data_IF_501198575077
#
_entry.id   IF_501198575077
#
_cell.length_a   1.000
_cell.length_b   1.000
_cell.length_c   1.000
_cell.angle_alpha   90.00
_cell.angle_beta   90.00
_cell.angle_gamma   90.00
#
_symmetry.space_group_name_H-M   'P 1'
#
loop_
_entity.id
_entity.type
_entity.pdbx_description
1 polymer ?
#
# COMPACT_ATOMS: atom_id res chain seq x y z
N UNK A 1 21.82 5.81 42.11
CA UNK A 1 22.14 5.03 40.48
C UNK A 1 21.08 4.02 40.77
N UNK A 2 18.97 3.68 39.87
CA UNK A 2 19.03 2.56 40.14
C UNK A 2 18.88 2.41 38.61
N UNK A 3 19.06 0.67 38.41
CA UNK A 3 19.42 -0.21 37.68
C UNK A 3 18.56 -0.23 35.94
N UNK A 4 18.79 -0.72 35.27
CA UNK A 4 18.19 -0.65 33.88
C UNK A 4 17.09 -1.99 34.01
N UNK A 5 16.36 -2.28 34.14
CA UNK A 5 15.30 -3.22 33.68
C UNK A 5 13.78 -3.11 34.07
N UNK A 6 13.05 -2.07 34.03
CA UNK A 6 11.75 -1.74 33.52
C UNK A 6 11.62 -1.13 32.22
N UNK A 7 11.98 -1.54 31.26
CA UNK A 7 11.24 -1.59 29.90
C UNK A 7 9.74 -1.70 30.10
N UNK A 8 8.90 -0.85 30.56
CA UNK A 8 7.58 -0.96 30.41
C UNK A 8 6.61 -1.39 29.15
N UNK A 9 6.67 -2.85 29.57
CA UNK A 9 5.59 -3.58 28.54
C UNK A 9 4.91 -2.91 28.18
N UNK A 10 4.25 -1.89 27.50
CA UNK A 10 2.99 -1.11 27.13
C UNK A 10 1.75 -2.80 26.68
N UNK A 11 0.98 -3.23 28.05
CA UNK A 11 0.16 -4.44 27.29
C UNK A 11 -0.26 -3.78 26.58
N UNK A 12 -0.33 -4.20 25.33
CA UNK A 12 -1.21 -4.03 23.79
C UNK A 12 -2.52 -5.39 24.77
N UNK A 13 -3.93 -4.08 24.23
CA UNK A 13 -5.13 -5.17 25.15
C UNK A 13 -5.21 -6.47 24.39
N UNK A 14 -4.88 -6.84 22.75
CA UNK A 14 -4.50 -8.17 22.51
C UNK A 14 -2.91 -8.69 22.94
N UNK A 15 -2.91 -9.80 22.89
CA UNK A 15 -1.51 -10.76 23.67
C UNK A 15 -2.10 -11.88 22.40
N UNK A 16 -3.17 -11.98 22.09
CA UNK A 16 -4.27 -13.22 21.34
C UNK A 16 -4.87 -13.06 20.66
N UNK A 17 -4.91 -12.91 19.50
CA UNK A 17 -5.86 -13.05 18.35
C UNK A 17 -7.22 -13.61 18.59
N UNK A 18 -7.92 -12.52 18.92
CA UNK A 18 -9.90 -12.66 19.21
C UNK A 18 -9.93 -13.33 18.26
N UNK A 19 -9.62 -13.52 17.35
CA UNK A 19 -10.20 -14.36 15.91
C UNK A 19 -9.73 -15.89 15.89
N UNK A 20 -8.72 -16.55 17.01
CA UNK A 20 -8.97 -17.47 16.67
C UNK A 20 -7.63 -18.28 16.01
N UNK A 21 -7.21 -17.00 14.81
CA UNK A 21 -6.27 -17.49 14.02
C UNK A 21 -4.66 -17.53 14.01
N UNK A 22 -3.74 -18.51 13.57
CA UNK A 22 -1.97 -18.43 13.86
C UNK A 22 -1.42 -16.90 13.45
N UNK A 23 -1.13 -16.54 14.77
CA UNK A 23 -0.12 -15.46 14.12
C UNK A 23 0.73 -15.83 13.27
N UNK A 24 0.91 -14.12 12.58
CA UNK A 24 2.00 -13.89 11.47
C UNK A 24 2.85 -14.31 11.69
N UNK A 25 3.71 -14.97 10.99
CA UNK A 25 5.40 -15.37 10.95
C UNK A 25 6.06 -14.55 11.66
N UNK A 26 7.04 -14.99 12.62
CA UNK A 26 7.52 -14.14 13.74
C UNK A 26 8.69 -13.51 12.85
N UNK A 27 9.18 -14.16 11.47
CA UNK A 27 10.50 -12.99 10.77
C UNK A 27 9.45 -12.49 9.54
N UNK A 28 8.19 -12.35 9.37
CA UNK A 28 7.46 -11.98 9.04
C UNK A 28 7.01 -13.03 7.54
N UNK A 29 6.46 -12.72 6.42
CA UNK A 29 6.11 -13.38 5.77
C UNK A 29 7.30 -13.53 4.60
N UNK A 30 7.59 -14.79 4.54
CA UNK A 30 8.40 -14.77 2.86
C UNK A 30 7.98 -14.44 1.90
N UNK A 31 9.11 -14.45 0.61
CA UNK A 31 8.90 -14.46 -0.84
C UNK A 31 7.99 -15.44 -1.32
N UNK A 32 8.14 -16.64 -1.16
CA UNK A 32 7.17 -17.90 -1.23
C UNK A 32 5.79 -18.04 -1.02
N UNK A 33 5.58 -17.36 0.64
CA UNK A 33 4.45 -17.74 0.96
C UNK A 33 3.52 -16.48 0.14
N UNK A 34 3.95 -15.23 0.24
CA UNK A 34 3.32 -14.22 -0.66
C UNK A 34 2.98 -14.58 -2.19
N UNK A 35 3.20 -14.97 -2.30
CA UNK A 35 3.52 -16.00 -4.16
C UNK A 35 2.39 -16.76 -4.20
N UNK A 36 2.50 -17.67 -2.72
CA UNK A 36 1.47 -18.84 -2.79
C UNK A 36 0.29 -18.05 -2.34
N UNK A 37 -0.39 -17.30 -1.73
CA UNK A 37 -0.74 -16.53 -1.42
C UNK A 37 -2.10 -15.79 -2.60
N UNK A 38 -0.70 -15.49 -3.61
CA UNK A 38 -1.30 -14.92 -4.68
C UNK A 38 -1.94 -15.59 -5.50
N UNK A 39 -1.20 -16.88 -5.99
CA UNK A 39 -1.50 -17.98 -7.00
C UNK A 39 -2.30 -18.67 -6.67
N UNK A 40 -2.42 -18.63 -5.00
CA UNK A 40 -3.75 -19.54 -4.28
C UNK A 40 -5.36 -18.63 -4.33
N UNK A 41 -5.02 -17.10 -5.10
CA UNK A 41 -6.20 -16.26 -4.46
C UNK A 41 -6.59 -16.52 -3.04
N UNK A 42 -5.55 -16.98 -1.92
CA UNK A 42 -5.53 -17.15 -0.40
C UNK A 42 -5.54 -15.81 0.49
N UNK A 43 -5.91 -14.20 -0.34
CA UNK A 43 -5.02 -13.44 0.37
C UNK A 43 -5.52 -12.91 1.51
N UNK A 44 -6.34 -13.44 2.37
CA UNK A 44 -6.94 -13.26 3.76
C UNK A 44 -5.87 -14.13 5.24
N UNK A 45 -4.90 -14.94 3.93
CA UNK A 45 -4.02 -15.52 4.95
C UNK A 45 -2.82 -14.26 5.39
N UNK A 46 -2.55 -13.16 4.47
CA UNK A 46 -1.86 -12.00 4.63
C UNK A 46 -2.43 -11.23 5.60
N UNK A 47 -2.18 -10.87 6.76
CA UNK A 47 -2.24 -9.99 7.44
C UNK A 47 -1.21 -9.35 8.73
N UNK A 48 -1.55 -8.13 9.60
CA UNK A 48 -0.93 -7.80 10.29
C UNK A 48 -0.65 -8.44 11.29
N UNK A 49 0.72 -7.84 12.05
CA UNK A 49 0.36 -8.39 13.75
C UNK A 49 -0.89 -7.71 14.32
N UNK A 50 -1.29 -8.02 15.11
CA UNK A 50 -2.23 -7.28 16.26
C UNK A 50 -1.83 -5.88 16.73
N UNK A 51 -0.54 -5.78 16.81
CA UNK A 51 0.04 -4.94 17.31
C UNK A 51 0.17 -3.72 16.05
N UNK A 52 0.74 -4.27 14.70
CA UNK A 52 0.42 -3.45 13.80
C UNK A 52 -1.36 -2.97 12.92
N UNK A 53 -2.37 -4.01 13.55
CA UNK A 53 -3.37 -3.40 13.46
C UNK A 53 -3.94 -2.74 14.03
N UNK A 54 -3.67 -2.78 15.56
CA UNK A 54 -3.91 -2.00 16.62
C UNK A 54 -3.66 -0.40 16.24
N UNK A 55 -2.40 -0.34 15.57
CA UNK A 55 -2.04 1.35 14.82
C UNK A 55 -2.42 1.40 14.06
N UNK A 56 -3.14 0.46 13.20
CA UNK A 56 -3.67 1.60 12.00
C UNK A 56 -5.06 1.95 12.73
N UNK A 57 -6.06 0.93 13.13
CA UNK A 57 -6.98 1.77 13.96
C UNK A 57 -6.99 2.57 14.61
N UNK A 58 -6.14 3.02 15.49
CA UNK A 58 -5.71 4.03 16.29
C UNK A 58 -5.38 5.48 15.11
N UNK A 59 -4.69 5.05 14.12
CA UNK A 59 -4.78 5.48 13.01
C UNK A 59 -5.64 6.49 12.00
N UNK A 60 -6.54 5.46 12.00
CA UNK A 60 -8.04 5.66 11.47
C UNK A 60 -8.47 7.02 12.26
N UNK A 61 -8.89 6.48 13.24
CA UNK A 61 -9.52 7.00 14.40
C UNK A 61 -9.21 8.75 14.46
N UNK A 62 -7.71 9.10 14.25
CA UNK A 62 -7.44 10.42 13.96
C UNK A 62 -8.00 11.19 13.06
N UNK A 63 -8.17 10.88 12.06
CA UNK A 63 -8.82 10.81 10.73
C UNK A 63 -10.05 12.02 10.84
N UNK A 64 -10.02 13.37 10.81
CA UNK A 64 -10.95 14.41 10.72
C UNK A 64 -12.10 13.79 9.74
N UNK A 65 -13.32 13.29 10.79
CA UNK A 65 -14.26 12.89 9.76
C UNK A 65 -15.56 13.81 9.77
N UNK A 66 -15.18 15.27 10.34
CA UNK A 66 -15.83 16.61 10.11
C UNK A 66 -15.02 17.14 8.29
N UNK A 67 -14.01 16.61 8.25
CA UNK A 67 -13.24 17.30 6.96
C UNK A 67 -13.32 16.09 5.77
N UNK A 68 -13.39 15.10 6.28
CA UNK A 68 -13.23 13.55 5.28
C UNK A 68 -14.37 13.16 5.48
N UNK A 69 -14.82 12.54 4.33
CA UNK A 69 -16.09 11.53 4.45
C UNK A 69 -15.22 10.38 5.27
N UNK A 70 -14.46 9.57 4.17
CA UNK A 70 -13.71 8.88 4.65
C UNK A 70 -12.23 8.24 4.55
N UNK A 71 -11.76 7.11 4.89
CA UNK A 71 -10.30 7.52 4.94
C UNK A 71 -9.54 7.53 3.32
N UNK A 72 -10.46 6.95 2.92
CA UNK A 72 -9.58 6.63 0.76
C UNK A 72 -9.80 8.69 0.74
N UNK A 73 -10.77 9.38 1.14
CA UNK A 73 -10.60 10.83 0.68
C UNK A 73 -9.45 11.30 1.20
N UNK A 74 -9.16 10.72 2.77
CA UNK A 74 -8.41 12.27 3.62
C UNK A 74 -6.58 11.32 2.93
N UNK A 75 -6.78 10.03 2.53
CA UNK A 75 -5.34 9.53 1.50
C UNK A 75 -5.45 10.13 0.45
N UNK A 76 -6.43 10.51 -0.09
CA UNK A 76 -6.57 11.32 -1.81
C UNK A 76 -6.14 12.70 -1.61
N UNK A 77 -6.79 13.73 -0.81
CA UNK A 77 -6.22 15.01 -0.42
C UNK A 77 -6.07 15.15 0.35
N UNK A 78 -4.99 14.40 1.38
CA UNK A 78 -4.17 14.95 2.45
C UNK A 78 -2.84 13.99 2.06
N UNK A 79 -2.49 12.89 1.87
CA UNK A 79 -1.48 12.50 1.64
C UNK A 79 -1.01 12.08 0.12
N UNK A 80 -1.87 11.87 -0.92
CA UNK A 80 -1.70 11.87 -1.90
C UNK A 80 -1.81 13.31 -3.17
N UNK A 81 -2.29 14.47 -2.34
CA UNK A 81 -2.50 15.39 -2.62
C UNK A 81 -3.18 15.75 -4.17
N UNK A 82 -4.59 15.10 -4.28
CA UNK A 82 -5.47 14.72 -5.60
C UNK A 82 -6.44 15.37 -5.73
N UNK A 83 -6.41 16.97 -5.31
CA UNK A 83 -7.23 18.25 -5.23
C UNK A 83 -9.09 17.44 -5.81
N UNK A 84 -8.33 16.92 -7.62
CA UNK A 84 -9.26 16.81 -8.62
C UNK A 84 -9.91 15.85 -8.34
N UNK A 85 -10.01 14.57 -7.62
CA UNK A 85 -10.52 13.41 -7.26
C UNK A 85 -12.33 14.32 -6.38
N UNK A 86 -12.70 14.82 -7.06
CA UNK A 86 -14.08 14.48 -6.61
C UNK A 86 -15.08 13.56 -7.04
N UNK A 87 -15.78 13.16 -6.11
CA UNK A 87 -16.36 11.56 -6.76
C UNK A 87 -17.51 12.16 -7.99
N UNK A 88 -17.49 11.94 -9.18
CA UNK A 88 -18.29 11.97 -10.29
C UNK A 88 -19.54 11.73 -9.66
N UNK A 89 -19.88 10.69 -8.82
CA UNK A 89 -21.59 10.42 -8.34
C UNK A 89 -21.55 11.66 -7.30
N UNK A 90 -20.51 12.26 -6.70
CA UNK A 90 -21.02 13.75 -5.96
C UNK A 90 -21.20 15.11 -7.25
N UNK A 91 -20.98 14.90 -7.93
CA UNK A 91 -21.92 15.95 -8.98
C UNK A 91 -23.33 15.74 -9.40
N UNK A 92 -24.21 16.85 -8.18
CA UNK A 92 -25.23 16.51 -8.27
C UNK A 92 -26.14 16.13 -9.81
N UNK A 93 -27.30 15.38 -9.65
CA UNK A 93 -28.06 14.64 -11.09
C UNK A 93 -28.06 16.27 -11.80
N UNK A 94 -28.25 16.10 -12.55
CA UNK A 94 -29.32 16.70 -13.72
C UNK A 94 -28.48 16.62 -15.14
N UNK A 95 -28.84 14.87 -15.54
CA UNK A 95 -28.88 15.09 -16.90
C UNK A 95 -27.73 14.40 -17.69
N UNK A 96 -27.32 13.38 -17.97
CA UNK A 96 -26.22 12.79 -19.23
C UNK A 96 -26.87 11.30 -19.02
N UNK A 97 -26.87 11.17 -20.29
CA UNK A 97 -27.28 9.84 -20.85
C UNK A 97 -26.55 8.60 -20.85
N UNK A 98 -27.00 7.20 -20.11
CA UNK A 98 -26.70 6.17 -19.91
C UNK A 98 -25.66 5.60 -20.46
N UNK A 99 -25.13 6.23 -21.93
CA UNK A 99 -24.61 5.71 -23.09
C UNK A 99 -22.77 6.05 -23.03
N UNK A 100 -21.95 6.57 -22.20
CA UNK A 100 -20.58 6.62 -21.90
C UNK A 100 -20.28 5.55 -21.04
N UNK A 101 -19.55 5.16 -21.60
CA UNK A 101 -19.06 3.75 -21.19
C UNK A 101 -17.78 4.28 -19.86
N UNK A 102 -17.99 3.54 -19.03
CA UNK A 102 -16.89 3.72 -17.94
C UNK A 102 -15.37 4.61 -18.08
N UNK A 103 -15.16 3.64 -19.62
CA UNK A 103 -13.68 4.14 -20.14
C UNK A 103 -13.75 5.64 -19.76
N UNK A 104 -14.49 5.97 -21.11
CA UNK A 104 -15.28 7.66 -21.33
C UNK A 104 -15.35 8.46 -19.99
N UNK A 105 -15.87 8.19 -18.77
CA UNK A 105 -16.13 9.17 -17.88
C UNK A 105 -14.25 9.22 -17.36
N UNK A 106 -13.69 7.98 -17.45
CA UNK A 106 -11.88 7.77 -16.49
C UNK A 106 -11.44 8.76 -17.25
N UNK A 107 -11.78 9.30 -18.66
CA UNK A 107 -10.33 10.16 -19.41
C UNK A 107 -10.30 11.23 -19.23
N UNK A 108 -11.61 12.10 -18.09
CA UNK A 108 -11.49 13.31 -17.61
C UNK A 108 -10.54 13.27 -16.73
N UNK A 109 -10.02 12.58 -16.39
CA UNK A 109 -9.20 12.37 -14.88
C UNK A 109 -8.02 12.13 -15.14
N UNK A 110 -7.25 12.64 -15.02
CA UNK A 110 -5.53 12.71 -15.54
C UNK A 110 -5.32 11.81 -14.68
N UNK A 111 -4.06 10.55 -15.23
CA UNK A 111 -4.02 9.36 -14.77
C UNK A 111 -2.72 9.39 -14.12
N UNK A 112 -2.62 9.54 -12.93
CA UNK A 112 -1.40 9.59 -11.69
C UNK A 112 -1.60 8.13 -11.37
N UNK A 113 -0.27 7.80 -10.97
CA UNK A 113 0.30 6.60 -10.17
C UNK A 113 1.53 7.48 -9.25
N UNK A 114 1.01 6.96 -7.73
CA UNK A 114 2.15 7.54 -6.91
C UNK A 114 2.86 6.23 -6.24
N UNK A 115 3.62 5.62 -6.02
CA UNK A 115 4.44 4.74 -5.22
C UNK A 115 4.70 4.91 -3.98
N UNK A 116 4.21 4.50 -2.64
CA UNK A 116 4.90 4.71 -1.31
C UNK A 116 5.18 3.27 -0.88
N UNK A 117 5.51 3.74 0.26
CA UNK A 117 6.05 2.65 1.21
C UNK A 117 4.49 2.58 2.27
N UNK A 118 4.11 0.92 2.20
CA UNK A 118 3.42 0.99 3.02
C UNK A 118 3.31 1.42 4.46
N UNK A 119 2.96 2.25 5.47
CA UNK A 119 2.36 2.57 6.53
C UNK A 119 2.57 1.47 7.51
N UNK A 120 1.12 0.75 7.33
CA UNK A 120 1.20 0.13 8.31
C UNK A 120 1.22 -1.54 7.55
N UNK A 121 2.50 -2.09 7.34
CA UNK A 121 2.74 -3.10 6.41
C UNK A 121 2.34 -4.74 7.26
N UNK A 122 2.35 -5.85 6.33
CA UNK A 122 2.21 -6.74 6.74
C UNK A 122 3.43 -7.21 7.28
N UNK A 123 3.72 -7.87 8.07
CA UNK A 123 5.08 -8.49 8.55
C UNK A 123 5.38 -8.99 7.21
N UNK A 124 6.93 -8.54 6.82
CA UNK A 124 7.63 -9.95 5.84
C UNK A 124 8.91 -9.44 6.20
N UNK A 125 9.96 -10.35 5.54
CA UNK A 125 11.52 -10.65 5.67
C UNK A 125 11.86 -9.53 5.48
N UNK A 126 13.57 -9.11 5.72
CA UNK A 126 13.78 -8.12 6.01
C UNK A 126 14.18 -7.85 4.43
N UNK A 127 14.42 -8.65 3.91
CA UNK A 127 15.30 -8.27 2.30
C UNK A 127 13.69 -8.29 1.62
N UNK A 128 12.61 -7.78 2.08
CA UNK A 128 11.07 -7.58 1.11
C UNK A 128 10.56 -6.53 1.46
N UNK A 129 10.67 -4.68 0.79
CA UNK A 129 10.21 -3.91 1.32
C UNK A 129 8.35 -4.47 0.14
N UNK A 130 7.53 -3.44 0.89
CA UNK A 130 6.04 -3.46 1.10
C UNK A 130 5.33 -1.98 0.23
N UNK A 131 5.38 -1.68 -0.43
CA UNK A 131 4.25 -0.86 -0.92
C UNK A 131 3.12 -0.51 -1.33
N UNK A 132 2.53 0.48 -1.18
CA UNK A 132 0.85 0.43 -1.96
C UNK A 132 1.19 1.98 -3.30
N UNK A 133 0.78 1.41 -4.25
CA UNK A 133 0.98 1.68 -5.74
C UNK A 133 -0.47 2.18 -5.70
N UNK A 134 -0.64 4.11 -5.60
CA UNK A 134 -1.97 4.67 -5.60
C UNK A 134 -2.39 4.91 -7.23
N UNK A 135 -3.23 4.88 -7.65
CA UNK A 135 -4.24 5.11 -9.22
C UNK A 135 -5.37 6.07 -8.81
N UNK A 136 -5.21 7.17 -9.77
CA UNK A 136 -6.82 7.65 -10.01
C UNK A 136 -7.59 7.11 -10.88
N UNK A 137 -6.92 6.32 -11.54
CA UNK A 137 -7.91 5.38 -12.40
C UNK A 137 -8.25 4.11 -12.14
N UNK A 138 -9.38 3.28 -12.85
CA UNK A 138 -9.61 1.81 -11.75
C UNK A 138 -8.37 0.81 -12.80
N UNK A 139 -8.13 0.07 -11.83
CA UNK A 139 -6.95 -0.84 -11.85
C UNK A 139 -7.86 -2.07 -12.65
N UNK A 140 -8.66 -2.62 -12.45
CA UNK A 140 -9.59 -3.63 -13.06
C UNK A 140 -9.13 -3.30 -14.74
N UNK A 141 -9.28 -2.36 -15.52
CA UNK A 141 -9.52 -2.07 -16.59
C UNK A 141 -7.51 -3.07 -17.51
N UNK A 142 -8.00 -3.42 -18.39
CA UNK A 142 -6.71 -4.12 -19.03
C UNK A 142 -5.69 -2.86 -19.24
N UNK A 143 -5.85 -1.66 -20.05
CA UNK A 143 -4.82 -0.80 -20.43
C UNK A 143 -4.33 0.07 -19.24
N UNK A 144 -4.56 0.14 -17.90
CA UNK A 144 -4.54 -0.02 -16.86
C UNK A 144 -3.31 -0.25 -16.27
N UNK A 145 -3.49 -1.57 -16.17
CA UNK A 145 -2.76 -2.84 -15.68
C UNK A 145 -1.53 -2.59 -16.94
N UNK A 146 -1.62 -2.63 -17.92
CA UNK A 146 -0.41 -2.11 -18.48
C UNK A 146 0.64 -0.80 -18.55
N UNK A 147 -0.26 0.15 -18.12
CA UNK A 147 0.20 1.13 -17.81
C UNK A 147 1.44 0.76 -16.36
N UNK A 148 0.67 0.45 -15.41
CA UNK A 148 1.19 0.09 -14.23
C UNK A 148 2.15 -0.67 -14.01
N UNK A 149 2.13 -1.85 -14.89
CA UNK A 149 3.46 -2.85 -14.97
C UNK A 149 4.56 -2.14 -15.58
N UNK A 150 4.50 -1.34 -16.60
CA UNK A 150 5.20 -0.17 -17.22
C UNK A 150 5.66 0.66 -16.41
N UNK A 151 5.02 0.98 -15.53
CA UNK A 151 5.46 2.15 -14.29
C UNK A 151 6.32 1.24 -13.61
N UNK A 152 6.36 0.20 -12.96
CA UNK A 152 6.71 -0.90 -11.98
C UNK A 152 8.23 -1.08 -12.46
N UNK A 153 8.27 -1.65 -13.82
CA UNK A 153 9.44 -2.17 -14.25
C UNK A 153 10.61 -0.56 -14.86
N UNK A 154 10.12 0.68 -14.76
CA UNK A 154 10.66 2.00 -14.78
C UNK A 154 11.15 2.26 -13.16
N UNK A 155 10.08 2.00 -12.44
CA UNK A 155 10.53 2.17 -10.71
C UNK A 155 12.03 0.98 -10.93
N UNK A 156 11.53 0.11 -10.58
CA UNK A 156 12.85 -0.60 -10.03
C UNK A 156 13.63 -1.60 -11.02
N UNK A 157 13.26 -1.39 -12.56
CA UNK A 157 14.59 -2.16 -13.49
C UNK A 157 15.25 -0.48 -14.17
N UNK A 158 14.07 0.45 -14.13
CA UNK A 158 14.46 1.84 -15.57
C UNK A 158 16.12 2.45 -15.27
N UNK A 159 16.68 2.23 -16.19
CA UNK A 159 18.15 2.38 -16.27
C UNK A 159 18.81 3.42 -15.28
N UNK A 160 19.36 2.76 -14.67
CA UNK A 160 20.42 3.71 -13.98
C UNK A 160 22.02 4.71 -14.41
N UNK A 161 21.10 5.30 -15.59
CA UNK A 161 21.33 6.07 -15.68
C UNK A 161 21.94 7.55 -14.98
N UNK A 162 22.66 7.84 -14.45
CA UNK A 162 22.96 9.00 -13.41
C UNK A 162 21.97 10.30 -13.22
N UNK A 163 21.38 10.42 -14.82
CA UNK A 163 20.22 11.64 -14.89
C UNK A 163 19.25 10.74 -14.70
N UNK A 164 18.80 9.88 -14.23
CA UNK A 164 17.07 9.60 -13.88
C UNK A 164 17.57 9.18 -12.94
N UNK A 165 16.63 9.89 -11.60
CA UNK A 165 16.16 9.67 -10.38
C UNK A 165 15.39 9.01 -10.38
N UNK A 166 15.28 7.81 -9.77
CA UNK A 166 13.79 7.08 -9.35
C UNK A 166 12.93 7.31 -8.85
N UNK A 167 12.22 7.51 -9.69
CA UNK A 167 10.74 8.57 -9.70
C UNK A 167 10.20 8.65 -7.70
N UNK A 168 10.64 7.53 -7.06
CA UNK A 168 10.40 6.94 -5.78
C UNK A 168 11.69 6.81 -5.28
N UNK A 169 12.02 8.18 -4.15
CA UNK A 169 13.06 8.30 -3.21
C UNK A 169 13.01 6.92 -2.21
N UNK A 170 12.45 6.07 -2.02
CA UNK A 170 12.20 5.26 -1.10
C UNK A 170 12.30 3.79 -1.47
N UNK A 171 13.03 3.67 -2.57
CA UNK A 171 13.37 2.15 -3.25
C UNK A 171 14.85 1.62 -2.95
N UNK A 172 14.94 1.03 -1.73
CA UNK A 172 16.26 0.76 -1.63
C UNK A 172 17.34 -0.07 -2.56
N UNK A 173 18.28 -0.17 -2.64
CA UNK A 173 19.16 -1.04 -3.14
C UNK A 173 19.16 -2.12 -3.80
N UNK A 174 19.24 -3.03 -4.18
CA UNK A 174 19.40 -4.16 -4.54
C UNK A 174 20.83 -4.94 -3.91
N UNK A 175 20.47 -6.36 -3.12
CA UNK A 175 21.46 -6.55 -2.15
C UNK A 175 22.61 -6.55 -3.30
N UNK A 176 23.65 -7.16 -2.97
CA UNK A 176 25.14 -7.33 -3.61
C UNK A 176 24.98 -8.94 -4.86
N UNK A 177 24.90 -8.11 -5.75
CA UNK A 177 24.67 -9.27 -6.67
C UNK A 177 23.43 -9.88 -7.14
N UNK A 178 22.51 -9.55 -6.83
CA UNK A 178 21.16 -9.88 -6.80
C UNK A 178 20.12 -8.57 -7.66
N UNK A 179 19.55 -9.28 -8.54
CA UNK A 179 18.39 -8.41 -9.35
C UNK A 179 17.39 -8.16 -8.38
N UNK A 180 16.31 -7.02 -8.15
CA UNK A 180 15.17 -6.64 -7.61
C UNK A 180 14.27 -7.79 -8.46
N UNK A 181 13.33 -7.99 -7.42
CA UNK A 181 11.80 -8.94 -7.98
C UNK A 181 10.89 -8.44 -7.54
N UNK A 182 9.78 -7.92 -7.88
CA UNK A 182 8.75 -7.60 -7.57
C UNK A 182 7.20 -8.27 -8.08
N UNK A 183 6.36 -8.63 -7.10
CA UNK A 183 5.21 -9.00 -7.60
C UNK A 183 3.91 -7.88 -6.69
N UNK A 184 3.02 -7.95 -7.44
CA UNK A 184 1.50 -7.37 -6.60
C UNK A 184 0.23 -7.98 -6.89
N UNK A 185 -0.65 -7.53 -5.90
CA UNK A 185 -2.23 -7.59 -5.88
C UNK A 185 -2.65 -6.67 -5.78
N UNK A 186 -4.80 -6.96 -6.17
CA UNK A 186 -5.49 -6.44 -5.65
C UNK A 186 -5.99 -6.70 -4.32
N UNK A 187 -6.62 -6.31 -3.41
CA UNK A 187 -7.38 -6.43 -2.31
C UNK A 187 -8.42 -6.59 -2.77
N UNK A 188 -9.16 -7.99 -2.83
CA UNK A 188 -10.78 -8.11 -2.84
C UNK A 188 -11.53 -7.40 -2.12
N UNK A 189 -12.83 -6.97 -2.63
CA UNK A 189 -13.42 -5.81 -2.45
C UNK A 189 -14.12 -6.14 -0.48
N UNK A 190 -13.65 -7.40 -0.24
CA UNK A 190 -14.15 -7.51 1.18
C UNK A 190 -13.09 -7.81 2.45
N UNK A 191 -11.99 -7.66 1.54
CA UNK A 191 -10.66 -7.53 2.08
C UNK A 191 -10.45 -5.93 2.18
N UNK A 192 -10.81 -4.81 1.77
CA UNK A 192 -10.47 -3.48 1.40
C UNK A 192 -10.60 -2.94 1.98
N UNK A 193 -9.60 -2.17 3.05
CA UNK A 193 -9.55 -1.18 3.77
C UNK A 193 -10.46 0.18 3.17
N UNK A 194 -9.15 0.59 1.88
CA UNK A 194 -9.78 1.76 1.53
C UNK A 194 -10.45 1.85 0.20
N UNK A 195 -12.12 1.50 0.41
CA UNK A 195 -12.90 1.58 -1.02
C UNK A 195 -12.74 1.95 -2.45
N UNK A 196 -12.33 3.43 -1.68
CA UNK A 196 -12.81 4.80 -2.63
C UNK A 196 -11.45 5.33 -3.42
N UNK A 197 -10.41 4.65 -3.03
CA UNK A 197 -9.07 5.44 -3.68
C UNK A 197 -8.74 3.61 -4.75
N UNK A 198 -8.22 3.75 -6.10
CA UNK A 198 -7.67 2.34 -6.19
C UNK A 198 -5.86 2.51 -5.77
N UNK A 199 -5.94 1.58 -5.54
CA UNK A 199 -4.32 0.95 -5.47
C UNK A 199 -4.54 -0.81 -5.44
N UNK A 200 -3.24 -1.18 -5.60
CA UNK A 200 -2.46 -2.52 -5.64
C UNK A 200 -1.23 -2.48 -4.23
N UNK A 201 -1.33 -3.39 -3.81
CA UNK A 201 0.04 -3.92 -2.93
C UNK A 201 1.05 -4.69 -3.58
N UNK A 202 2.44 -4.11 -3.35
CA UNK A 202 3.60 -4.36 -4.29
C UNK A 202 4.59 -4.55 -3.31
N UNK A 203 5.08 -5.80 -3.74
CA UNK A 203 6.28 -6.76 -3.09
C UNK A 203 7.51 -6.03 -3.90
N UNK A 204 8.61 -6.05 -2.92
CA UNK A 204 10.05 -5.86 -3.65
C UNK A 204 10.54 -6.75 -3.05
N UNK A 205 11.42 -7.56 -3.78
CA UNK A 205 12.58 -8.49 -2.64
C UNK A 205 14.10 -8.72 -3.37
N UNK A 206 14.68 -8.95 -2.79
CA UNK A 206 16.33 -8.74 -3.10
C UNK A 206 17.19 -7.38 -2.71
N UNK A 207 16.36 -6.02 -1.77
CA UNK A 207 16.72 -5.51 -1.51
C UNK A 207 17.71 -5.33 -0.18
N UNK A 208 18.90 -4.49 -0.06
CA UNK A 208 19.83 -4.28 0.94
C UNK A 208 19.05 -4.25 2.42
N UNK A 209 19.42 -5.35 3.19
CA UNK A 209 19.14 -5.61 4.58
C UNK A 209 19.32 -4.56 5.60
N UNK A 210 20.78 -3.68 4.86
CA UNK A 210 21.05 -2.86 5.53
C UNK A 210 20.64 -1.82 5.84
N UNK A 211 19.80 -1.25 4.72
CA UNK A 211 19.19 -0.34 4.47
C UNK A 211 17.79 -0.47 5.55
N UNK A 212 17.62 -0.15 6.74
CA UNK A 212 16.03 -0.11 7.72
C UNK A 212 15.07 0.10 6.83
N UNK A 213 14.22 -1.03 7.22
CA UNK A 213 12.56 -0.81 6.35
C UNK A 213 11.77 0.05 7.18
N UNK A 214 12.60 0.80 7.56
CA UNK A 214 11.75 2.21 7.99
C UNK A 214 10.75 3.22 6.91
N UNK A 215 9.48 3.32 7.66
CA UNK A 215 8.36 4.02 6.90
C UNK A 215 9.10 5.17 8.67
N UNK A 216 9.89 6.25 7.65
CA UNK A 216 9.75 7.47 8.10
C UNK A 216 8.22 7.41 9.00
N UNK A 217 7.26 7.17 10.16
CA UNK A 217 6.18 7.43 10.17
C UNK A 217 6.40 8.85 10.71
N UNK A 218 7.33 9.83 10.55
CA UNK A 218 7.50 11.31 10.96
C UNK A 218 7.55 12.06 9.37
N UNK A 219 6.10 11.82 9.01
CA UNK A 219 5.96 13.40 7.99
C UNK A 219 4.41 13.34 7.45
N UNK A 220 3.90 13.73 8.25
CA UNK A 220 2.33 14.67 7.28
C UNK A 220 1.58 14.81 8.30
#
# INVERSE_FOLDING_TARGET
MPSAKELNTILYPHQTDFTGRDPPPKDGYSWDQIKDAIKSNSLHVLRRTDKGQYEYEQWQDKIDRKTYKNVGEYIAFAILQWPDLQDPADSNENSITISQCKEDRHRTIEPRLILRLNHYPFPVQESIQYFVLWSTRDMSLLSERERLDNYLIQQFIGNQDQSTKPLSQEVYSPAAGKKKQWMWFVNPIELRSVATVHHIHVFVRDVDPSEPNQVNIERQ
#
